data_IF_113855148114
#
_entry.id   IF_113855148114
#
_cell.length_a   1.000
_cell.length_b   1.000
_cell.length_c   1.000
_cell.angle_alpha   90.00
_cell.angle_beta   90.00
_cell.angle_gamma   90.00
#
_symmetry.space_group_name_H-M   'P 1'
#
loop_
_entity.id
_entity.type
_entity.pdbx_description
1 polymer ?
#
# COMPACT_ATOMS: atom_id res chain seq x y z
N UNK A 1 -27.74 18.77 36.88
CA UNK A 1 -27.62 19.30 35.54
C UNK A 1 -26.39 18.65 34.68
N UNK A 2 -26.66 17.10 34.27
CA UNK A 2 -24.89 16.44 33.60
C UNK A 2 -25.22 17.31 32.44
N UNK A 3 -24.00 18.02 32.11
CA UNK A 3 -23.13 18.07 30.58
C UNK A 3 -22.25 16.76 30.48
N UNK A 4 -22.61 16.08 29.28
CA UNK A 4 -21.88 14.99 28.70
C UNK A 4 -20.26 15.88 27.99
N UNK A 5 -19.52 15.34 29.10
CA UNK A 5 -18.04 15.32 28.46
C UNK A 5 -18.08 15.32 27.02
N UNK A 6 -17.51 16.26 26.89
CA UNK A 6 -16.94 16.03 25.31
C UNK A 6 -15.78 15.20 24.90
N UNK A 7 -16.48 13.90 24.73
CA UNK A 7 -15.30 13.18 24.13
C UNK A 7 -14.97 13.47 22.62
N UNK A 8 -14.09 13.73 22.59
CA UNK A 8 -13.26 13.90 21.82
C UNK A 8 -12.94 12.49 20.80
N UNK A 9 -13.49 12.59 19.96
CA UNK A 9 -13.27 11.34 18.75
C UNK A 9 -11.97 11.44 18.42
N UNK A 10 -11.04 11.12 19.21
CA UNK A 10 -9.51 10.86 18.58
C UNK A 10 -10.21 9.34 17.91
N UNK A 11 -9.54 10.14 16.32
CA UNK A 11 -9.31 9.09 15.33
C UNK A 11 -8.34 7.95 15.86
N UNK A 12 -8.50 7.40 16.44
CA UNK A 12 -8.24 6.05 16.97
C UNK A 12 -7.11 5.29 15.58
N UNK A 13 -6.40 5.28 15.24
CA UNK A 13 -5.66 5.12 13.94
C UNK A 13 -5.11 3.51 14.87
N UNK A 14 -6.12 2.70 14.43
CA UNK A 14 -5.99 0.83 14.77
C UNK A 14 -4.18 0.23 14.67
N UNK A 15 -3.36 0.21 15.98
CA UNK A 15 -2.65 -0.10 15.53
C UNK A 15 -1.90 -1.00 15.29
N UNK A 16 -3.22 -2.44 14.53
CA UNK A 16 -2.93 -3.11 13.77
C UNK A 16 -3.06 -2.47 12.39
N UNK A 17 -4.29 -1.55 12.27
CA UNK A 17 -3.84 -1.13 10.71
C UNK A 17 -2.65 -0.16 10.74
N UNK A 18 -2.07 0.43 11.50
CA UNK A 18 -0.52 1.22 11.26
C UNK A 18 0.48 -0.02 11.06
N UNK A 19 0.61 -0.95 11.55
CA UNK A 19 1.19 -2.01 11.71
C UNK A 19 1.53 -2.74 10.11
N UNK A 20 -0.03 -3.24 9.34
CA UNK A 20 -0.36 -3.62 8.50
C UNK A 20 0.52 -2.54 7.50
N UNK A 21 0.25 -1.35 7.21
CA UNK A 21 1.15 -0.43 6.74
C UNK A 21 2.44 -0.89 6.28
N UNK A 22 2.63 -0.54 7.68
CA UNK A 22 4.48 -0.99 7.94
C UNK A 22 4.68 -2.12 6.96
N UNK A 23 4.14 -3.52 7.51
CA UNK A 23 4.49 -4.32 6.27
C UNK A 23 4.40 -3.93 4.98
N UNK A 24 2.84 -3.78 4.51
CA UNK A 24 2.43 -3.71 3.32
C UNK A 24 4.03 -2.46 2.67
N UNK A 25 4.73 -1.46 3.13
CA UNK A 25 5.27 -0.55 2.68
C UNK A 25 6.69 -1.49 2.47
N UNK A 26 7.11 -2.18 3.60
CA UNK A 26 8.42 -3.02 3.44
C UNK A 26 8.47 -4.25 2.19
N UNK A 27 6.84 -5.28 2.02
CA UNK A 27 6.94 -6.11 1.01
C UNK A 27 6.96 -4.96 -0.31
N UNK A 28 6.97 -3.88 -0.29
CA UNK A 28 6.84 -2.84 -2.06
C UNK A 28 8.05 -2.60 -2.10
N UNK A 29 9.02 -2.37 -0.90
CA UNK A 29 10.00 -2.24 -0.89
C UNK A 29 11.00 -3.24 -1.48
N UNK A 30 10.88 -4.57 -0.96
CA UNK A 30 11.33 -5.98 -0.99
C UNK A 30 10.85 -6.37 -2.53
N UNK A 31 9.97 -6.12 -3.07
CA UNK A 31 9.65 -6.39 -4.54
C UNK A 31 10.36 -5.38 -5.27
N UNK A 32 10.31 -4.18 -5.14
CA UNK A 32 11.74 -3.18 -6.19
C UNK A 32 12.91 -3.49 -5.73
N UNK A 33 13.32 -4.00 -4.88
CA UNK A 33 14.74 -4.24 -4.83
C UNK A 33 15.11 -5.19 -5.46
N UNK A 34 13.87 -6.55 -5.40
CA UNK A 34 14.22 -7.42 -6.41
C UNK A 34 14.19 -7.18 -7.62
N UNK A 35 13.51 -6.42 -8.35
CA UNK A 35 13.59 -6.02 -9.68
C UNK A 35 11.46 -7.20 -10.21
N UNK A 36 10.98 -7.54 -8.93
CA UNK A 36 9.77 -8.16 -9.45
C UNK A 36 8.61 -7.11 -9.37
N UNK A 37 8.88 -5.69 -8.98
CA UNK A 37 7.59 -4.77 -8.99
C UNK A 37 8.36 -3.46 -9.84
N UNK A 38 7.28 -3.15 -10.25
CA UNK A 38 8.02 -1.50 -10.95
C UNK A 38 6.59 -0.39 -10.72
N UNK A 39 7.51 0.70 -10.68
CA UNK A 39 6.82 1.98 -10.87
C UNK A 39 5.24 2.01 -12.04
N UNK A 40 4.41 2.41 -11.22
CA UNK A 40 3.40 2.98 -12.73
C UNK A 40 3.84 3.37 -13.86
N UNK A 41 3.73 3.48 -14.99
CA UNK A 41 3.78 4.27 -16.64
C UNK A 41 5.97 3.93 -16.59
N UNK A 42 6.19 2.61 -16.19
CA UNK A 42 7.75 2.34 -16.45
C UNK A 42 7.32 1.35 -17.35
N UNK A 43 8.46 0.82 -18.48
CA UNK A 43 8.40 -0.71 -18.74
C UNK A 43 8.78 -1.88 -18.27
N UNK A 44 7.16 -2.71 -18.49
CA UNK A 44 7.37 -3.95 -17.21
C UNK A 44 8.41 -4.63 -17.54
N UNK A 45 9.27 -5.11 -16.99
CA UNK A 45 10.27 -6.38 -17.37
C UNK A 45 9.42 -7.90 -17.35
N UNK A 46 10.28 -8.32 -17.75
CA UNK A 46 9.77 -9.51 -17.83
C UNK A 46 9.58 -10.61 -16.58
N UNK A 47 10.70 -10.35 -15.92
CA UNK A 47 10.30 -10.75 -14.06
C UNK A 47 9.57 -10.29 -13.72
N UNK A 48 8.90 -8.93 -13.59
CA UNK A 48 8.00 -8.04 -13.15
C UNK A 48 6.78 -8.68 -13.00
N UNK A 49 6.34 -9.08 -11.53
CA UNK A 49 4.90 -9.33 -10.94
C UNK A 49 4.20 -8.47 -10.67
N UNK A 50 4.39 -7.37 -10.16
CA UNK A 50 3.78 -6.64 -9.84
C UNK A 50 4.49 -4.79 -10.38
N UNK A 51 2.69 -4.05 -10.44
CA UNK A 51 2.87 -2.77 -10.69
C UNK A 51 2.77 -2.13 -9.46
N UNK A 52 3.52 -1.04 -8.65
CA UNK A 52 3.31 -0.38 -7.78
C UNK A 52 2.63 1.45 -8.23
N UNK A 53 1.26 1.33 -7.93
CA UNK A 53 0.63 2.39 -8.20
C UNK A 53 -0.12 3.24 -6.70
N UNK A 54 0.51 4.85 -7.10
CA UNK A 54 -0.61 5.82 -5.86
C UNK A 54 -1.74 5.93 -6.23
N UNK A 55 -2.63 5.56 -4.64
CA UNK A 55 -3.95 5.73 -4.59
C UNK A 55 -3.73 7.20 -4.41
N UNK A 56 -5.35 7.62 -4.29
CA UNK A 56 -5.63 9.31 -4.19
C UNK A 56 -5.44 10.05 -3.05
N UNK A 57 -4.55 8.84 -2.20
CA UNK A 57 -4.24 9.10 -1.20
C UNK A 57 -2.65 9.11 -1.16
N UNK A 58 -1.91 9.26 -1.88
CA UNK A 58 -0.61 9.34 -2.32
C UNK A 58 -0.04 7.53 -1.70
N UNK A 59 -0.64 6.98 -0.93
CA UNK A 59 -0.40 5.82 -0.47
C UNK A 59 0.17 4.73 -2.27
N UNK A 60 1.68 3.97 -2.00
CA UNK A 60 1.72 3.03 -2.42
C UNK A 60 1.18 1.92 -2.36
N UNK A 61 0.60 1.07 -3.70
CA UNK A 61 -0.04 -0.11 -3.46
C UNK A 61 -0.11 -0.95 -4.65
N UNK A 62 0.07 -2.22 -4.60
CA UNK A 62 0.42 -3.11 -5.32
C UNK A 62 -0.65 -3.67 -6.33
N UNK A 63 -0.66 -3.70 -7.91
CA UNK A 63 -1.35 -4.41 -8.27
C UNK A 63 -0.59 -5.59 -9.04
N UNK A 64 -0.99 -6.42 -9.38
CA UNK A 64 -0.44 -7.90 -9.28
C UNK A 64 -0.86 -7.91 -11.30
N UNK A 65 0.11 -8.30 -12.09
CA UNK A 65 0.28 -8.09 -13.36
C UNK A 65 -0.18 -9.80 -13.69
N UNK A 66 -1.15 -9.92 -14.43
CA UNK A 66 -1.76 -10.87 -14.81
C UNK A 66 -1.24 -10.91 -16.02
N UNK A 67 -0.27 -12.18 -16.27
CA UNK A 67 0.46 -12.24 -18.08
C UNK A 67 -0.91 -13.39 -18.28
N UNK A 68 -1.58 -12.58 -19.26
CA UNK A 68 -2.28 -13.69 -20.01
C UNK A 68 -1.81 -14.43 -21.34
N UNK A 69 -0.94 -15.16 -20.86
CA UNK A 69 -0.26 -16.19 -21.31
C UNK A 69 -0.62 -16.47 -23.15
N UNK A 70 0.39 -15.79 -24.08
CA UNK A 70 0.09 -15.96 -25.28
C UNK A 70 0.03 -17.78 -25.99
#
# INVERSE_FOLDING_TARGET
MTTPREESGESGEDPAQAARRQAEERFIDDLLARGQAVPEGQEVPPDATHVVEHDKDGRRRLRRIRFTGT
#
